data_IF_489818857288
#
_entry.id   IF_489818857288
#
_cell.length_a   1.000
_cell.length_b   1.000
_cell.length_c   1.000
_cell.angle_alpha   90.00
_cell.angle_beta   90.00
_cell.angle_gamma   90.00
#
_symmetry.space_group_name_H-M   'P 1'
#
loop_
_entity.id
_entity.type
_entity.pdbx_description
1 polymer ?
#
# COMPACT_ATOMS: atom_id res chain seq x y z
N UNK A 1 19.52 -19.50 -2.71
CA UNK A 1 18.44 -19.29 -2.68
C UNK A 1 17.75 -18.29 -3.22
N UNK A 2 16.64 -18.43 -4.02
CA UNK A 2 15.82 -17.02 -4.21
C UNK A 2 16.39 -15.70 -3.09
N UNK A 3 16.94 -14.73 -3.74
CA UNK A 3 16.87 -13.50 -3.22
C UNK A 3 15.68 -12.92 -2.67
N UNK A 4 15.10 -12.40 -1.54
CA UNK A 4 14.44 -12.12 -0.99
C UNK A 4 14.31 -10.56 -0.29
N UNK A 5 13.83 -9.09 -0.71
CA UNK A 5 14.14 -8.08 0.07
C UNK A 5 12.63 -8.07 0.68
N UNK A 6 12.91 -7.38 2.26
CA UNK A 6 11.76 -6.85 2.66
C UNK A 6 12.26 -5.60 3.14
N UNK A 7 11.35 -4.53 2.22
CA UNK A 7 11.31 -3.13 2.78
C UNK A 7 10.47 -2.57 4.04
N UNK A 8 10.57 -1.92 4.93
CA UNK A 8 9.80 -1.53 5.94
C UNK A 8 9.54 -0.07 5.38
N UNK A 9 8.12 0.26 5.02
CA UNK A 9 8.18 2.00 5.32
C UNK A 9 7.26 2.01 5.87
N UNK A 10 6.44 1.32 7.14
CA UNK A 10 6.30 1.71 8.26
C UNK A 10 5.92 0.53 9.33
N UNK A 11 6.18 0.64 10.31
CA UNK A 11 6.15 -0.23 11.61
C UNK A 11 5.50 0.18 13.01
N UNK A 12 4.60 1.51 12.71
CA UNK A 12 3.51 1.87 13.91
C UNK A 12 1.93 0.67 14.03
N UNK A 13 1.81 1.04 14.62
CA UNK A 13 0.25 0.57 14.70
C UNK A 13 -0.76 1.47 15.18
N UNK A 14 -2.00 1.19 14.81
CA UNK A 14 -3.31 1.50 15.46
C UNK A 14 -3.34 3.61 15.88
N UNK A 15 -3.03 3.66 16.33
CA UNK A 15 -3.19 5.52 16.79
C UNK A 15 -1.54 5.92 17.01
N UNK A 16 -0.70 5.14 16.26
CA UNK A 16 0.58 5.94 15.85
C UNK A 16 0.94 6.97 15.25
N UNK A 17 1.26 8.37 16.28
CA UNK A 17 1.52 9.43 14.98
C UNK A 17 3.03 10.01 15.11
N UNK A 18 4.29 9.17 15.87
CA UNK A 18 5.10 9.31 15.34
C UNK A 18 6.05 8.54 14.43
N UNK A 19 5.30 7.10 14.11
CA UNK A 19 5.65 6.36 13.23
C UNK A 19 4.78 6.45 11.98
N UNK A 20 5.27 6.03 10.62
CA UNK A 20 4.02 5.70 9.79
C UNK A 20 3.71 3.89 10.05
N UNK A 21 2.24 4.01 9.80
CA UNK A 21 1.63 2.75 9.97
C UNK A 21 2.27 1.85 9.08
N UNK A 22 2.26 0.17 9.41
CA UNK A 22 2.30 -1.19 9.03
C UNK A 22 2.21 -1.27 7.24
N UNK A 23 3.26 -0.66 6.25
CA UNK A 23 3.41 -1.08 5.54
C UNK A 23 4.90 -1.37 4.67
N UNK A 24 4.93 -2.64 4.10
CA UNK A 24 6.11 -3.34 3.72
C UNK A 24 6.17 -3.57 2.26
N UNK A 25 7.26 -3.75 1.49
CA UNK A 25 7.44 -4.09 0.41
C UNK A 25 8.11 -5.18 0.20
N UNK A 26 7.70 -6.77 -0.06
CA UNK A 26 8.23 -7.30 -0.93
C UNK A 26 8.63 -7.28 -2.02
N UNK A 27 9.88 -7.34 -2.17
CA UNK A 27 10.57 -7.54 -3.66
C UNK A 27 11.37 -9.07 -3.78
N UNK A 28 10.56 -9.69 -5.06
CA UNK A 28 11.10 -11.32 -5.00
C UNK A 28 11.85 -10.59 -7.33
N UNK A 29 13.22 -12.39 -6.42
CA UNK A 29 14.12 -12.11 -7.70
C UNK A 29 13.18 -12.56 -8.99
N UNK A 30 12.03 -12.97 -9.32
CA UNK A 30 11.54 -12.65 -10.45
C UNK A 30 10.70 -11.59 -11.11
N UNK A 31 11.32 -10.25 -10.20
CA UNK A 31 10.94 -9.24 -10.61
C UNK A 31 9.08 -8.64 -10.02
N UNK A 32 8.65 -9.32 -9.37
CA UNK A 32 7.30 -9.32 -8.48
C UNK A 32 7.72 -8.52 -7.10
N UNK A 33 6.81 -7.37 -7.70
CA UNK A 33 6.90 -6.45 -6.43
C UNK A 33 5.47 -6.39 -5.34
N UNK A 34 5.39 -6.87 -4.31
CA UNK A 34 4.21 -6.31 -3.15
C UNK A 34 4.22 -5.65 -1.96
N UNK A 35 3.22 -4.60 -2.09
CA UNK A 35 2.94 -3.72 -0.99
C UNK A 35 1.94 -4.42 -0.30
N UNK A 36 2.66 -4.64 1.00
CA UNK A 36 1.57 -5.33 1.76
C UNK A 36 1.09 -4.19 2.93
N UNK A 37 -0.01 -3.91 2.97
CA UNK A 37 -0.72 -2.91 3.30
C UNK A 37 -0.24 -1.69 2.84
N UNK A 38 -1.15 -0.62 3.36
CA UNK A 38 -0.70 0.82 2.33
C UNK A 38 -0.93 1.92 3.27
N UNK A 39 -0.85 1.32 5.23
CA UNK A 39 -0.34 2.58 5.94
C UNK A 39 -1.58 3.52 6.20
N UNK A 40 -1.26 4.90 6.87
CA UNK A 40 -2.04 5.66 6.87
C UNK A 40 -1.45 6.86 5.96
N UNK A 41 -2.67 7.96 4.96
CA UNK A 41 -2.48 9.11 4.38
C UNK A 41 -1.00 8.83 3.49
N UNK A 42 -0.04 9.69 2.97
CA UNK A 42 0.81 9.52 2.20
C UNK A 42 2.22 9.21 2.30
N UNK A 43 1.79 8.38 3.71
CA UNK A 43 2.99 7.52 4.81
C UNK A 43 3.63 6.40 3.68
N UNK A 44 3.23 5.70 2.45
CA UNK A 44 4.06 5.09 1.68
C UNK A 44 4.55 5.76 0.80
N UNK A 45 4.62 7.11 0.17
CA UNK A 45 4.83 7.29 -0.81
C UNK A 45 5.82 8.08 -0.36
N UNK A 46 6.08 9.35 1.44
CA UNK A 46 7.03 9.51 1.79
C UNK A 46 8.24 8.29 1.83
N UNK A 47 7.76 7.36 2.95
CA UNK A 47 8.73 6.32 3.00
C UNK A 47 9.28 5.73 2.26
N UNK A 48 8.24 5.25 0.71
CA UNK A 48 8.90 4.89 -0.35
C UNK A 48 10.02 5.51 -1.06
N UNK A 49 9.48 6.75 -1.05
CA UNK A 49 10.46 7.91 -1.91
C UNK A 49 12.06 7.82 -0.78
N UNK A 50 12.39 7.83 0.22
CA UNK A 50 13.26 7.92 1.37
C UNK A 50 14.33 6.48 1.01
N UNK A 51 13.30 5.25 0.63
CA UNK A 51 14.07 4.11 0.07
C UNK A 51 14.03 4.26 -1.39
N UNK A 52 13.89 4.73 -2.36
CA UNK A 52 13.98 4.38 -4.07
C UNK A 52 12.84 4.03 -4.28
N UNK A 53 11.79 3.46 -3.49
CA UNK A 53 10.63 2.68 -3.83
C UNK A 53 9.41 3.74 -4.08
N UNK A 54 9.34 4.48 -5.49
CA UNK A 54 8.48 5.05 -6.00
C UNK A 54 6.85 4.71 -6.11
N UNK A 55 6.15 5.14 -5.57
CA UNK A 55 4.70 4.45 -5.45
C UNK A 55 4.33 4.50 -7.29
N UNK A 56 4.50 4.79 -7.99
CA UNK A 56 3.95 4.38 -9.70
C UNK A 56 4.81 2.75 -9.88
N UNK A 57 6.07 2.12 -9.00
CA UNK A 57 6.03 1.20 -8.76
C UNK A 57 5.73 -0.24 -8.58
N UNK A 58 4.27 0.30 -8.02
CA UNK A 58 3.36 -0.83 -7.10
C UNK A 58 2.34 -1.09 -8.23
N UNK A 59 2.60 -2.49 -8.70
CA UNK A 59 1.60 -3.09 -9.26
C UNK A 59 0.63 -3.92 -8.75
N UNK A 60 0.97 -4.39 -7.50
CA UNK A 60 0.10 -5.74 -6.31
C UNK A 60 0.01 -4.94 -4.79
N UNK A 61 -0.88 -4.91 -4.90
CA UNK A 61 -1.02 -4.59 -3.02
C UNK A 61 -1.93 -5.49 -2.22
N UNK A 62 -1.33 -6.24 -1.32
CA UNK A 62 -2.14 -7.06 -0.53
C UNK A 62 -2.48 -6.69 0.62
N UNK A 63 -3.51 -6.50 1.32
CA UNK A 63 -4.05 -6.23 2.22
C UNK A 63 -4.82 -6.95 3.48
N UNK A 64 -4.30 -6.82 4.73
CA UNK A 64 -4.00 -8.27 5.52
C UNK A 64 -5.57 -7.89 6.20
N UNK A 65 -5.82 -6.77 6.63
CA UNK A 65 -7.46 -6.59 7.20
C UNK A 65 -8.11 -5.18 6.81
N UNK A 66 -8.91 -4.63 7.22
CA UNK A 66 -9.69 -3.52 7.42
C UNK A 66 -9.37 -2.50 8.18
N UNK A 67 -8.35 -2.27 9.30
CA UNK A 67 -8.34 -1.30 10.08
C UNK A 67 -7.58 -0.47 9.47
N UNK A 68 -8.38 1.27 9.85
CA UNK A 68 -7.42 1.93 8.71
C UNK A 68 -6.40 2.05 8.05
N UNK A 69 -5.22 2.04 9.63
CA UNK A 69 -3.55 2.06 10.21
C UNK A 69 -3.17 0.89 9.14
N UNK A 70 -3.67 0.07 8.13
CA UNK A 70 -3.54 -0.97 7.43
C UNK A 70 -3.74 -0.47 5.86
N UNK A 71 -4.81 0.03 5.92
CA UNK A 71 -5.28 0.06 4.36
C UNK A 71 -5.49 1.77 4.19
N UNK A 72 -6.16 2.51 4.80
CA UNK A 72 -6.62 3.87 4.77
C UNK A 72 -5.90 5.11 3.42
N UNK A 73 -4.29 4.28 3.19
CA UNK A 73 -3.18 5.09 2.36
C UNK A 73 -3.67 4.27 0.96
N UNK A 74 -4.08 3.48 0.57
CA UNK A 74 -4.43 2.86 -0.61
C UNK A 74 -5.27 3.93 -1.55
N UNK A 75 -6.25 4.74 -0.81
CA UNK A 75 -6.51 5.73 -1.52
C UNK A 75 -5.74 6.87 -1.99
N UNK A 76 -4.89 7.38 -1.44
CA UNK A 76 -3.52 8.19 -2.18
C UNK A 76 -2.95 7.20 -3.02
N UNK A 77 -2.17 6.13 -2.95
CA UNK A 77 -1.41 5.34 -3.74
C UNK A 77 -2.34 4.91 -5.08
N UNK A 78 -3.57 4.90 -4.67
CA UNK A 78 -4.56 4.81 -6.15
C UNK A 78 -5.02 6.13 -7.00
N UNK A 79 -4.85 7.36 -5.97
CA UNK A 79 -4.62 8.83 -6.13
C UNK A 79 -3.53 9.38 -7.07
N UNK A 80 -2.38 9.35 -6.91
CA UNK A 80 -1.24 9.53 -7.30
C UNK A 80 -0.60 8.64 -8.43
N UNK A 81 -0.50 7.30 -8.55
CA UNK A 81 -0.17 6.09 -9.46
C UNK A 81 -0.58 6.48 -10.92
N UNK A 82 -1.84 6.48 -11.21
CA UNK A 82 -2.13 7.09 -12.63
C UNK A 82 -1.79 8.64 -13.34
N UNK A 83 -1.30 9.36 -12.87
CA UNK A 83 -0.66 10.58 -12.88
C UNK A 83 0.98 10.13 -13.15
N UNK A 84 1.63 9.38 -12.00
CA UNK A 84 3.13 8.98 -12.18
C UNK A 84 2.93 8.43 -13.26
N UNK A 85 2.22 7.18 -13.58
CA UNK A 85 2.36 6.11 -14.80
C UNK A 85 1.37 5.86 -15.45
N UNK A 86 1.56 6.86 -16.74
CA UNK A 86 -0.10 7.00 -17.24
C UNK A 86 -0.53 5.49 -18.10
N UNK A 87 0.60 4.64 -18.33
CA UNK A 87 0.75 3.33 -19.33
C UNK A 87 -0.11 2.42 -18.00
N UNK A 88 0.02 2.57 -17.08
CA UNK A 88 -0.37 1.69 -15.94
C UNK A 88 -1.55 1.00 -15.97
N UNK A 89 -1.49 -0.02 -16.05
CA UNK A 89 -2.95 -1.12 -15.67
C UNK A 89 -3.66 -0.81 -13.94
N UNK A 90 -4.98 -1.03 -13.80
CA UNK A 90 -5.55 -0.81 -12.46
C UNK A 90 -4.72 -1.49 -11.55
N UNK A 91 -4.38 -1.13 -10.22
CA UNK A 91 -3.73 -1.68 -9.03
C UNK A 91 -4.51 -3.36 -9.11
N UNK A 92 -3.83 -4.38 -8.96
CA UNK A 92 -4.14 -5.54 -8.46
C UNK A 92 -4.24 -5.22 -7.09
N UNK A 93 -5.28 -5.56 -6.23
CA UNK A 93 -5.83 -5.35 -4.99
C UNK A 93 -5.67 -6.83 -4.31
N UNK A 94 -5.36 -7.47 -3.47
CA UNK A 94 -5.80 -8.89 -2.90
C UNK A 94 -6.08 -8.58 -1.44
N UNK A 95 -7.43 -9.20 -1.06
CA UNK A 95 -7.79 -8.41 -0.11
C UNK A 95 -9.22 -9.78 0.47
N UNK A 96 -9.58 -9.46 1.70
CA UNK A 96 -10.62 -10.30 2.20
C UNK A 96 -12.01 -9.60 2.09
N UNK A 97 -13.21 -10.54 1.81
CA UNK A 97 -14.47 -10.02 1.58
C UNK A 97 -14.60 -9.08 3.20
N UNK A 98 -14.56 -9.23 4.02
CA UNK A 98 -14.59 -8.45 4.74
C UNK A 98 -13.82 -7.42 4.94
N UNK A 99 -12.12 -6.98 4.54
CA UNK A 99 -11.63 -6.01 4.21
C UNK A 99 -12.41 -4.85 3.05
N UNK A 100 -12.83 -5.66 1.92
CA UNK A 100 -13.25 -5.09 1.13
C UNK A 100 -14.66 -4.07 1.52
N UNK A 101 -15.71 -4.57 2.22
CA UNK A 101 -16.64 -3.73 3.36
C UNK A 101 -15.86 -2.66 3.61
N UNK A 102 -15.13 -2.95 4.75
CA UNK A 102 -14.33 -1.62 5.54
C UNK A 102 -13.55 -1.28 4.61
N UNK A 103 -12.73 -1.02 3.52
CA UNK A 103 -13.07 -0.08 2.22
C UNK A 103 -14.05 0.11 1.77
N UNK A 104 -14.95 0.13 1.78
CA UNK A 104 -16.52 1.27 1.45
C UNK A 104 -16.83 1.86 2.19
N UNK A 105 -16.19 1.72 3.80
CA UNK A 105 -16.39 2.56 4.87
C UNK A 105 -15.28 3.98 4.59
N UNK A 106 -14.13 3.82 3.87
CA UNK A 106 -13.04 4.54 3.76
C UNK A 106 -13.22 5.69 2.81
N UNK A 107 -14.07 4.54 1.93
CA UNK A 107 -14.00 5.32 0.34
C UNK A 107 -15.46 5.07 0.29
N UNK A 108 -16.61 6.23 0.71
CA UNK A 108 -18.27 6.08 1.21
C UNK A 108 -18.06 6.06 -1.01
N UNK A 109 -18.80 5.46 -1.52
CA UNK A 109 -19.29 5.18 -2.68
C UNK A 109 -20.78 6.18 -2.52
N UNK A 110 -20.88 7.66 -2.87
CA UNK A 110 -21.80 7.83 -3.30
C UNK A 110 -22.67 7.70 -3.86
N UNK A 111 -23.83 6.24 -3.84
CA UNK A 111 -24.95 6.05 -4.96
C UNK A 111 -25.57 7.22 -5.06
#
# INVERSE_FOLDING_TARGET
MPEMKISFLGTGSGTSVNLAHTAMVYDCDDGTRLLIDTSSGDSVARSGSDLGIPVESFDKVLLSHHHPDHMSGLMFVQFVRPPARQDAQPLDVYLTEESLIGQSRCAPTTT
#
